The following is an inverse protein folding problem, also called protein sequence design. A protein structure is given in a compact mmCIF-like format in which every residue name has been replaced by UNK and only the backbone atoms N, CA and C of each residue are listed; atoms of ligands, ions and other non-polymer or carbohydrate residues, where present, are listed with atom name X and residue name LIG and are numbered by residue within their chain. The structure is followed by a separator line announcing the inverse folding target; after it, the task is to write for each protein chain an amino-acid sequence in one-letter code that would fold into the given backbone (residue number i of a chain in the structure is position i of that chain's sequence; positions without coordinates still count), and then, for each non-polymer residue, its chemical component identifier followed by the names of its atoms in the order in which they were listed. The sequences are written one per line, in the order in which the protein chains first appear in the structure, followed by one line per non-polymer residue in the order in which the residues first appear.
data_IF_502507217927
#
_entry.id   IF_502507217927
#
_cell.length_a   1.000
_cell.length_b   1.000
_cell.length_c   1.000
_cell.angle_alpha   90.00
_cell.angle_beta   90.00
_cell.angle_gamma   90.00
#
_symmetry.space_group_name_H-M   'P 1'
#
loop_
_entity.id
_entity.type
_entity.pdbx_description
1 polymer ?
#
# COMPACT_ATOMS: atom_id res chain seq x y z
N UNK A 1 8.91 12.49 12.81
CA UNK A 1 8.92 12.24 11.27
C UNK A 1 9.19 12.73 10.26
N UNK A 2 9.79 12.53 9.26
CA UNK A 2 10.68 13.04 8.64
C UNK A 2 9.74 14.19 7.69
N UNK A 3 10.70 15.27 7.73
CA UNK A 3 10.05 16.46 7.13
C UNK A 3 10.26 16.40 5.83
N UNK A 4 8.98 16.67 5.11
CA UNK A 4 9.15 16.29 3.59
C UNK A 4 9.23 17.63 3.08
N UNK A 5 10.13 18.07 1.96
CA UNK A 5 10.58 18.86 1.28
C UNK A 5 8.72 19.87 0.68
N UNK A 6 8.26 20.17 1.25
CA UNK A 6 6.98 21.14 0.33
C UNK A 6 6.69 21.54 -1.24
N UNK A 7 7.72 21.86 -1.07
CA UNK A 7 8.25 22.37 -3.02
C UNK A 7 8.40 21.08 -3.71
N UNK A 8 9.41 19.84 -3.47
CA UNK A 8 9.29 18.84 -3.75
C UNK A 8 7.83 18.07 -3.73
N UNK A 9 7.41 18.15 -2.90
CA UNK A 9 6.41 17.19 -2.89
C UNK A 9 5.35 17.77 -3.99
N UNK A 10 5.02 19.14 -3.91
CA UNK A 10 4.18 20.03 -5.20
C UNK A 10 4.47 19.58 -6.48
N UNK A 11 5.69 19.71 -6.59
CA UNK A 11 5.98 19.87 -7.80
C UNK A 11 5.86 18.32 -8.71
N UNK A 12 6.73 17.27 -7.80
CA UNK A 12 5.97 15.88 -8.19
C UNK A 12 4.85 16.15 -8.35
N UNK A 13 3.65 16.16 -7.78
CA UNK A 13 2.09 15.64 -7.70
C UNK A 13 1.88 16.37 -9.07
N UNK A 14 2.49 17.39 -9.22
CA UNK A 14 1.92 17.82 -10.76
C UNK A 14 2.58 17.55 -11.96
N UNK A 15 4.26 17.49 -11.96
CA UNK A 15 4.49 16.38 -12.89
C UNK A 15 3.36 14.80 -13.01
N UNK A 16 3.30 14.51 -11.93
CA UNK A 16 2.30 13.00 -11.88
C UNK A 16 1.07 13.48 -12.94
N UNK A 17 0.66 14.18 -12.44
CA UNK A 17 -0.80 14.69 -13.04
C UNK A 17 -0.85 14.65 -14.31
N UNK A 18 0.24 15.81 -14.61
CA UNK A 18 0.52 16.19 -16.40
C UNK A 18 0.94 15.26 -16.76
N UNK A 19 1.52 13.90 -16.63
CA UNK A 19 1.61 13.15 -17.58
C UNK A 19 0.88 11.99 -17.56
N UNK A 20 0.01 11.80 -16.70
CA UNK A 20 -1.51 11.21 -16.46
C UNK A 20 -2.48 11.27 -17.39
N UNK A 21 -2.63 12.57 -17.16
CA UNK A 21 -3.75 13.53 -18.01
C UNK A 21 -3.09 13.69 -19.68
N UNK A 22 -1.91 13.84 -20.21
CA UNK A 22 -1.23 14.03 -20.96
C UNK A 22 -1.43 12.52 -21.87
N UNK A 23 -1.27 11.38 -21.03
CA UNK A 23 -1.44 9.77 -21.61
C UNK A 23 -2.68 9.74 -21.43
N UNK A 24 -4.11 10.32 -20.86
CA UNK A 24 -5.31 9.80 -20.95
C UNK A 24 -5.62 10.81 -22.11
N UNK A 25 -5.32 12.03 -22.45
CA UNK A 25 -5.71 12.87 -24.09
C UNK A 25 -4.91 11.98 -24.77
N UNK A 26 -4.14 11.49 -25.18
CA UNK A 26 -4.01 10.79 -26.06
C UNK A 26 -4.63 9.45 -26.86
N UNK A 27 -5.00 8.45 -25.67
CA UNK A 27 -5.59 7.95 -25.84
C UNK A 27 -7.21 8.38 -26.97
N UNK A 28 -8.04 9.41 -26.32
CA UNK A 28 -8.80 10.15 -26.16
C UNK A 28 -8.94 10.51 -27.95
N UNK A 29 -7.25 10.63 -28.45
CA UNK A 29 -7.06 11.09 -29.87
C UNK A 29 -7.07 9.94 -30.73
N UNK A 30 -7.32 8.58 -30.33
CA UNK A 30 -6.78 7.03 -30.79
C UNK A 30 -8.07 7.74 -31.31
N UNK A 31 -7.80 7.31 -33.11
CA UNK A 31 -9.53 7.17 -33.71
C UNK A 31 -9.15 5.57 -34.57
N UNK A 32 -10.57 4.90 -34.83
CA UNK A 32 -11.22 3.91 -35.57
C UNK A 32 -11.49 2.86 -34.43
N UNK A 33 -12.11 1.99 -34.39
CA UNK A 33 -12.06 0.55 -33.87
C UNK A 33 -11.47 -0.47 -34.83
N UNK A 34 -10.35 -0.38 -33.79
CA UNK A 34 -9.17 -1.84 -34.45
C UNK A 34 -8.44 -2.65 -33.16
N UNK A 35 -8.58 -3.72 -33.26
CA UNK A 35 -8.03 -5.06 -32.30
C UNK A 35 -6.32 -3.78 -31.68
N UNK A 36 -5.74 -3.07 -32.26
CA UNK A 36 -4.37 -3.32 -32.08
C UNK A 36 -4.82 -1.89 -30.73
N UNK A 37 -5.37 -1.02 -31.44
CA UNK A 37 -5.88 0.38 -30.81
C UNK A 37 -6.26 -0.29 -29.13
N UNK A 38 -7.49 -0.90 -29.77
CA UNK A 38 -8.11 -1.12 -27.93
C UNK A 38 -7.47 -2.14 -26.96
N UNK A 39 -6.34 -3.19 -27.98
CA UNK A 39 -5.66 -3.79 -26.95
C UNK A 39 -4.29 -2.41 -26.04
N UNK A 40 -4.01 -1.54 -27.09
CA UNK A 40 -3.38 -0.20 -26.85
C UNK A 40 -3.64 0.13 -25.64
N UNK A 41 -5.23 0.81 -25.81
CA UNK A 41 -6.08 1.64 -24.93
C UNK A 41 -6.16 0.48 -23.41
N UNK A 42 -6.49 -0.60 -23.56
CA UNK A 42 -6.35 -1.25 -22.50
C UNK A 42 -5.19 -1.11 -21.59
N UNK A 43 -4.16 -1.78 -22.48
CA UNK A 43 -2.86 -1.84 -21.75
C UNK A 43 -1.85 -0.32 -21.26
N UNK A 44 -2.56 0.56 -21.41
CA UNK A 44 -2.38 1.99 -21.48
C UNK A 44 -3.23 2.53 -19.62
N UNK A 45 -4.33 1.90 -20.10
CA UNK A 45 -5.19 1.81 -18.85
C UNK A 45 -4.89 1.28 -17.31
N UNK A 46 -4.06 0.08 -17.91
CA UNK A 46 -3.39 -1.01 -16.62
C UNK A 46 -2.41 -0.28 -16.11
N UNK A 47 -1.22 -0.02 -17.24
CA UNK A 47 0.07 0.28 -17.19
C UNK A 47 0.35 1.89 -15.76
N UNK A 48 -0.72 2.86 -16.30
CA UNK A 48 -1.02 4.01 -15.58
C UNK A 48 -1.46 4.13 -13.97
N UNK A 49 -2.16 2.67 -13.75
CA UNK A 49 -3.04 2.73 -12.49
C UNK A 49 -1.63 2.76 -11.22
N UNK A 50 -0.40 1.95 -11.50
CA UNK A 50 0.28 1.65 -10.44
C UNK A 50 1.02 3.60 -10.02
N UNK A 51 1.45 4.31 -11.33
CA UNK A 51 1.76 5.22 -11.47
C UNK A 51 1.02 6.44 -10.57
N UNK A 52 -0.36 6.21 -10.64
CA UNK A 52 -1.33 7.06 -9.94
C UNK A 52 -1.43 6.61 -8.32
N UNK A 53 -1.50 5.14 -8.04
CA UNK A 53 -2.00 4.92 -7.08
C UNK A 53 -0.93 5.47 -5.78
N UNK A 54 0.61 5.29 -6.46
CA UNK A 54 1.84 5.46 -5.58
C UNK A 54 1.64 6.50 -4.76
N UNK A 55 0.92 7.92 -5.21
CA UNK A 55 1.07 8.99 -4.44
C UNK A 55 -0.15 9.44 -3.77
N UNK A 56 -1.08 8.28 -4.36
CA UNK A 56 -2.73 8.24 -3.62
C UNK A 56 -2.25 7.74 -2.22
N UNK A 57 -1.59 6.29 -2.30
CA UNK A 57 -1.32 5.38 -1.31
C UNK A 57 -0.58 6.15 -0.38
N UNK A 58 0.59 7.03 -0.77
CA UNK A 58 1.63 7.59 -0.16
C UNK A 58 0.84 8.98 1.08
N UNK A 59 0.02 9.72 0.66
CA UNK A 59 -1.01 10.61 0.92
C UNK A 59 -1.60 9.86 1.78
N UNK A 60 -2.61 8.74 1.48
CA UNK A 60 -3.44 8.20 2.45
C UNK A 60 -2.78 7.29 3.98
N UNK A 61 -1.60 6.58 3.28
CA UNK A 61 -0.46 6.35 4.48
C UNK A 61 0.19 6.80 5.32
N UNK A 62 0.62 8.45 5.15
CA UNK A 62 0.73 9.36 6.04
C UNK A 62 0.04 10.11 6.61
N UNK A 63 -1.22 10.82 5.93
CA UNK A 63 -2.36 11.21 6.39
C UNK A 63 -3.72 10.87 7.08
N UNK A 64 -3.61 9.48 6.76
CA UNK A 64 -4.75 8.91 6.96
C UNK A 64 -4.38 8.03 7.93
N UNK A 65 -2.89 7.36 7.51
CA UNK A 65 -2.33 5.97 8.61
C UNK A 65 -1.60 6.08 9.75
N UNK A 66 -1.25 7.35 9.29
CA UNK A 66 -0.06 7.61 10.81
C UNK A 66 0.46 9.04 11.34
N UNK A 67 -0.50 10.00 10.60
CA UNK A 67 -1.26 11.18 11.12
C UNK A 67 -2.67 11.14 10.97
N UNK A 68 -3.44 11.30 12.66
CA UNK A 68 -5.01 11.49 12.15
C UNK A 68 -5.39 12.43 11.54
N UNK A 69 -4.75 13.24 10.32
CA UNK A 69 -5.20 14.81 10.00
C UNK A 69 -6.95 14.83 9.62
N UNK A 70 -7.75 13.83 9.51
CA UNK A 70 -8.84 13.25 9.07
C UNK A 70 -9.75 12.62 10.14
N UNK A 71 -10.23 13.85 11.24
CA UNK A 71 -10.58 13.15 12.75
C UNK A 71 -11.78 12.22 12.32
N UNK A 72 -12.33 12.23 11.07
CA UNK A 72 -13.95 10.76 10.91
C UNK A 72 -12.90 9.56 10.76
N UNK A 73 -11.49 9.74 9.66
CA UNK A 73 -11.07 8.19 9.79
C UNK A 73 -9.46 8.19 10.89
N UNK A 74 -10.14 9.07 12.33
CA UNK A 74 -8.60 8.50 13.63
C UNK A 74 -8.98 6.76 13.86
N UNK A 75 -10.03 6.00 13.62
CA UNK A 75 -9.93 4.51 14.02
C UNK A 75 -8.64 4.17 12.92
N UNK A 76 -8.93 4.66 11.84
CA UNK A 76 -7.94 3.86 10.93
C UNK A 76 -6.46 4.13 11.72
N UNK A 77 -5.71 5.28 12.11
CA UNK A 77 -4.66 5.52 12.45
C UNK A 77 -4.58 4.51 13.76
N UNK A 78 -5.48 4.74 14.54
CA UNK A 78 -5.10 3.82 15.73
C UNK A 78 -5.16 2.48 15.73
N UNK A 79 -5.48 1.57 15.04
CA UNK A 79 -5.52 0.27 14.16
C UNK A 79 -4.65 0.14 12.98
N UNK A 80 -3.89 1.05 12.47
CA UNK A 80 -2.36 1.28 11.78
C UNK A 80 -1.61 1.18 12.84
N UNK A 81 -1.94 1.84 13.88
CA UNK A 81 -0.65 1.97 15.17
C UNK A 81 -0.88 0.78 15.96
N UNK A 82 -1.67 -0.08 16.15
CA UNK A 82 -1.97 -1.18 16.51
C UNK A 82 -1.39 -2.26 15.85
N UNK A 83 -1.05 -2.50 14.23
CA UNK A 83 -0.50 -3.17 13.47
C UNK A 83 1.20 -2.59 13.62
N UNK A 84 1.60 -1.79 14.03
CA UNK A 84 2.99 -1.53 14.07
C UNK A 84 3.44 -1.99 15.62
N UNK A 85 2.64 -1.55 16.28
CA UNK A 85 3.07 -1.89 17.93
C UNK A 85 2.58 -3.12 18.73
N UNK A 86 1.26 -3.40 18.58
CA UNK A 86 0.92 -4.44 19.19
C UNK A 86 1.02 -5.93 18.69
N UNK A 87 0.75 -5.70 17.30
CA UNK A 87 0.85 -7.23 16.53
C UNK A 87 1.88 -6.96 15.68
N UNK A 88 2.96 -5.97 15.15
CA UNK A 88 4.21 -6.32 14.30
C UNK A 88 5.32 -5.36 14.66
N UNK A 89 5.64 -5.33 15.90
CA UNK A 89 6.35 -4.42 16.43
C UNK A 89 7.78 -5.52 15.82
N UNK A 90 8.87 -4.55 15.88
CA UNK A 90 10.34 -4.72 14.97
C UNK A 90 11.27 -5.83 15.16
N UNK A 91 10.78 -6.42 16.74
CA UNK A 91 11.45 -7.42 17.77
C UNK A 91 10.58 -8.80 17.02
N UNK A 92 9.24 -8.45 16.87
CA UNK A 92 8.11 -9.81 16.52
C UNK A 92 7.54 -9.41 15.09
N UNK A 93 8.16 -9.03 14.40
CA UNK A 93 8.27 -8.61 12.40
C UNK A 93 7.08 -8.99 11.94
N UNK A 94 6.69 -10.27 12.46
CA UNK A 94 6.54 -11.97 12.04
C UNK A 94 5.93 -12.56 12.66
N UNK A 95 4.38 -13.12 12.42
CA UNK A 95 3.63 -13.63 13.23
C UNK A 95 3.63 -15.31 12.54
N UNK A 96 2.96 -16.47 13.20
CA UNK A 96 2.67 -17.81 12.66
C UNK A 96 1.18 -17.65 12.56
N UNK A 97 0.39 -18.75 11.86
CA UNK A 97 -0.86 -19.29 12.15
C UNK A 97 -1.61 -18.39 10.95
N UNK A 98 -2.73 -18.53 11.28
CA UNK A 98 -3.90 -17.70 10.09
C UNK A 98 -3.87 -15.80 10.33
N UNK A 99 -4.20 -15.57 9.52
CA UNK A 99 -5.19 -14.46 9.06
C UNK A 99 -5.94 -13.76 10.75
N UNK A 100 -5.27 -12.89 11.64
CA UNK A 100 -5.82 -12.02 12.02
C UNK A 100 -5.69 -10.73 12.02
N UNK A 101 -6.92 -10.01 11.51
CA UNK A 101 -7.36 -8.30 10.82
C UNK A 101 -8.15 -7.98 11.92
N UNK A 102 -7.35 -6.78 11.96
CA UNK A 102 -7.72 -5.48 13.35
C UNK A 102 -9.33 -5.16 12.92
N UNK A 103 -10.00 -4.69 13.31
CA UNK A 103 -11.20 -4.13 13.15
C UNK A 103 -11.78 -2.84 13.95
N UNK A 104 -12.30 -2.13 12.52
CA UNK A 104 -12.56 -0.37 12.90
C UNK A 104 -13.71 -0.47 14.07
N UNK A 105 -14.55 -1.77 14.25
CA UNK A 105 -16.08 -1.98 15.23
C UNK A 105 -15.86 -1.72 16.60
N UNK A 106 -14.39 -2.52 16.82
CA UNK A 106 -14.38 -2.38 18.25
C UNK A 106 -13.04 -1.86 18.83
N UNK A 107 -12.13 -1.78 19.94
CA UNK A 107 -11.15 -1.61 20.66
C UNK A 107 -9.91 -1.75 19.53
N UNK A 108 -8.71 -0.68 19.09
CA UNK A 108 -7.92 -0.58 17.88
C UNK A 108 -7.20 -1.81 17.86
N UNK A 109 -7.20 -2.61 19.26
CA UNK A 109 -6.09 -3.97 19.42
C UNK A 109 -7.13 -5.15 19.49
N UNK A 110 -8.22 -5.11 19.04
CA UNK A 110 -8.94 -6.37 18.53
C UNK A 110 -8.99 -7.14 17.15
N UNK A 111 -8.54 -8.02 16.83
CA UNK A 111 -8.53 -8.38 15.91
C UNK A 111 -9.44 -9.67 15.82
N UNK A 112 -9.91 -10.06 14.42
CA UNK A 112 -10.87 -11.56 14.47
C UNK A 112 -9.54 -12.70 14.59
N UNK A 113 -10.13 -13.70 14.79
CA UNK A 113 -10.01 -15.35 14.90
C UNK A 113 -10.98 -15.86 13.55
N UNK A 114 -12.52 -15.80 13.02
CA UNK A 114 -12.55 -16.38 12.23
C UNK A 114 -12.48 -16.24 10.76
N UNK A 115 -12.73 -17.03 10.42
CA UNK A 115 -12.68 -16.98 9.11
C UNK A 115 -13.43 -15.83 8.09
N UNK A 116 -14.63 -15.93 8.37
CA UNK A 116 -15.26 -14.74 8.34
C UNK A 116 -14.83 -13.36 8.28
N UNK A 117 -14.79 -13.03 9.73
CA UNK A 117 -14.65 -11.88 9.93
C UNK A 117 -13.60 -11.49 9.29
N UNK A 118 -12.65 -12.11 8.96
CA UNK A 118 -11.18 -11.96 8.27
C UNK A 118 -11.25 -11.83 6.61
N UNK A 119 -12.05 -12.15 6.51
CA UNK A 119 -12.64 -12.12 5.06
C UNK A 119 -13.90 -11.07 4.99
N UNK A 120 -14.63 -10.28 5.73
CA UNK A 120 -15.04 -9.25 5.80
C UNK A 120 -14.31 -8.13 5.55
N UNK A 121 -13.39 -8.02 7.02
CA UNK A 121 -12.11 -7.40 6.67
C UNK A 121 -10.95 -7.05 5.44
N UNK A 122 -11.22 -8.08 5.10
CA UNK A 122 -10.12 -7.60 3.89
C UNK A 122 -10.74 -7.21 2.93
N UNK A 123 -12.49 -7.71 2.43
CA UNK A 123 -13.13 -6.84 1.42
C UNK A 123 -13.39 -5.88 1.81
N UNK A 124 -13.56 -4.91 3.05
CA UNK A 124 -14.13 -3.85 2.97
C UNK A 124 -12.23 -3.25 3.01
N UNK A 125 -11.58 -3.66 3.38
CA UNK A 125 -10.04 -2.93 3.08
C UNK A 125 -9.60 -2.97 1.47
N UNK A 126 -10.14 -3.83 0.84
CA UNK A 126 -10.16 -3.77 -0.67
C UNK A 126 -11.03 -2.96 -0.98
N UNK A 127 -12.20 -2.66 -0.65
CA UNK A 127 -13.29 -2.04 -0.86
C UNK A 127 -13.13 -0.80 -0.91
N UNK A 128 -12.22 -0.09 0.15
CA UNK A 128 -11.62 1.36 0.50
C UNK A 128 -10.36 1.63 -0.41
N UNK A 129 -9.41 0.53 -0.56
CA UNK A 129 -8.58 1.24 -1.94
C UNK A 129 -9.39 1.53 -3.20
N UNK A 130 -10.16 0.29 -3.98
CA UNK A 130 -11.31 0.17 -5.03
C UNK A 130 -12.36 1.90 -4.87
N UNK A 131 -12.50 2.75 -3.57
CA UNK A 131 -13.14 3.83 -3.62
C UNK A 131 -12.35 5.13 -4.01
N UNK A 132 -10.99 4.89 -3.26
CA UNK A 132 -9.90 5.77 -4.04
C UNK A 132 -9.84 5.47 -5.38
N UNK A 133 -9.68 4.69 -5.99
CA UNK A 133 -9.80 4.56 -7.37
C UNK A 133 -10.68 4.59 -8.17
N UNK A 134 -11.67 4.60 -7.30
CA UNK A 134 -12.87 4.99 -8.67
C UNK A 134 -13.01 6.56 -8.28
N UNK A 135 -12.81 7.69 -7.22
CA UNK A 135 -12.70 8.77 -7.35
C UNK A 135 -11.53 9.40 -7.74
N UNK A 136 -10.35 9.39 -8.01
CA UNK A 136 -9.53 9.86 -8.14
C UNK A 136 -9.13 9.26 -9.46
N UNK A 137 -9.17 7.90 -10.27
CA UNK A 137 -8.50 7.36 -11.37
C UNK A 137 -9.64 7.34 -12.19
N UNK A 138 -10.82 6.19 -11.83
CA UNK A 138 -11.68 5.90 -12.83
C UNK A 138 -12.50 7.23 -13.39
N UNK A 139 -12.85 8.10 -12.51
CA UNK A 139 -13.22 9.12 -12.72
C UNK A 139 -13.08 10.14 -13.71
N UNK A 140 -11.81 10.68 -13.49
CA UNK A 140 -11.35 11.52 -14.16
C UNK A 140 -10.48 10.84 -15.61
N UNK A 141 -10.60 9.40 -15.40
CA UNK A 141 -10.11 8.73 -17.06
C UNK A 141 -11.57 8.60 -17.96
N UNK A 142 -12.60 8.46 -17.34
CA UNK A 142 -13.61 8.58 -17.94
C UNK A 142 -14.37 9.85 -18.24
N UNK A 143 -13.55 10.96 -17.73
CA UNK A 143 -14.41 12.24 -18.34
C UNK A 143 -12.97 12.19 -18.93
N UNK A 144 -12.24 12.31 -19.38
CA UNK A 144 -11.04 12.51 -20.16
C UNK A 144 -10.89 11.59 -21.31
N UNK A 145 -11.21 10.46 -21.16
CA UNK A 145 -11.44 9.53 -22.39
C UNK A 145 -12.92 9.11 -22.86
N UNK A 146 -13.79 9.01 -22.49
CA UNK A 146 -14.74 8.53 -22.67
C UNK A 146 -14.75 6.99 -23.14
N UNK A 147 -13.73 6.56 -22.99
CA UNK A 147 -13.15 5.16 -23.76
C UNK A 147 -13.51 4.26 -22.89
N UNK A 148 -14.28 2.90 -22.87
CA UNK A 148 -14.76 1.87 -22.44
C UNK A 148 -13.73 0.82 -21.95
N UNK A 149 -12.87 0.72 -23.51
CA UNK A 149 -11.61 -0.06 -22.70
C UNK A 149 -10.43 0.19 -21.86
N UNK A 150 -10.11 1.66 -22.24
CA UNK A 150 -9.47 2.16 -21.36
C UNK A 150 -9.75 2.40 -19.80
N UNK A 151 -11.29 2.02 -19.61
CA UNK A 151 -11.77 2.11 -18.23
C UNK A 151 -11.60 0.79 -17.75
N UNK A 152 -11.57 -0.12 -18.70
CA UNK A 152 -11.69 -1.84 -18.17
C UNK A 152 -10.26 -1.82 -17.63
N UNK A 153 -9.08 -1.59 -18.44
CA UNK A 153 -7.67 -1.51 -18.22
C UNK A 153 -7.50 -0.79 -16.78
N UNK A 154 -7.77 0.68 -16.51
CA UNK A 154 -8.08 1.07 -14.97
C UNK A 154 -8.76 0.29 -13.81
N UNK A 155 -9.92 -0.44 -14.52
CA UNK A 155 -10.19 -1.31 -13.11
C UNK A 155 -9.68 -2.33 -13.19
N UNK A 156 -9.06 -3.21 -13.78
CA UNK A 156 -8.13 -4.14 -13.96
C UNK A 156 -6.93 -4.22 -13.24
N UNK A 157 -6.31 -3.06 -13.79
CA UNK A 157 -4.72 -2.40 -13.35
C UNK A 157 -5.30 -2.00 -11.76
N UNK A 158 -6.90 -1.61 -10.85
CA UNK A 158 -6.92 -1.31 -9.50
C UNK A 158 -6.87 -2.42 -9.17
N UNK A 159 -7.77 -3.50 -9.50
CA UNK A 159 -8.10 -4.66 -8.88
C UNK A 159 -7.03 -5.90 -8.69
N UNK A 160 -6.13 -5.31 -9.52
CA UNK A 160 -4.73 -6.48 -9.53
C UNK A 160 -3.67 -5.81 -8.44
N UNK A 161 -3.93 -4.53 -8.32
CA UNK A 161 -2.77 -3.67 -7.10
C UNK A 161 -3.29 -3.51 -6.05
N UNK A 162 -5.14 -3.84 -5.80
CA UNK A 162 -5.37 -3.50 -4.75
C UNK A 162 -5.19 -4.43 -3.72
N UNK A 163 -5.31 -5.68 -4.80
CA UNK A 163 -5.48 -7.15 -4.32
C UNK A 163 -4.09 -7.21 -3.88
N UNK A 164 -2.86 -7.23 -4.68
CA UNK A 164 -1.19 -7.15 -3.82
C UNK A 164 -0.92 -6.55 -2.61
N UNK A 165 -1.20 -5.14 -3.03
CA UNK A 165 -1.69 -4.64 -1.59
C UNK A 165 -1.41 -5.79 -0.58
N UNK A 166 -2.66 -6.19 -0.49
CA UNK A 166 -3.27 -6.68 0.63
C UNK A 166 -2.42 -8.31 0.85
N UNK A 167 -2.36 -9.07 -0.24
CA UNK A 167 -1.31 -10.15 -0.06
C UNK A 167 0.10 -9.72 0.09
N UNK A 168 0.76 -9.21 -0.64
CA UNK A 168 2.12 -8.91 -0.70
C UNK A 168 2.57 -8.39 1.06
N UNK A 169 1.30 -7.83 1.96
CA UNK A 169 1.19 -7.25 3.26
C UNK A 169 1.17 -8.70 4.19
N UNK A 170 0.52 -8.90 4.06
CA UNK A 170 -0.42 -10.64 4.83
C UNK A 170 1.32 -11.30 5.05
N UNK A 171 1.43 -11.41 3.68
CA UNK A 171 2.89 -12.53 3.03
C UNK A 171 4.28 -11.80 3.95
N UNK A 172 4.19 -10.94 4.26
CA UNK A 172 5.93 -9.84 4.41
C UNK A 172 5.32 -10.63 6.31
N UNK A 173 4.58 -10.04 6.50
CA UNK A 173 4.26 -10.05 8.18
C UNK A 173 3.73 -11.87 8.69
N UNK A 174 3.67 -12.41 8.10
CA UNK A 174 3.49 -13.94 7.68
C UNK A 174 3.56 -14.77 6.72
N UNK A 175 5.40 -14.98 6.61
CA UNK A 175 5.69 -15.92 5.73
C UNK A 175 5.13 -17.36 5.22
N UNK A 176 5.00 -17.59 4.45
CA UNK A 176 4.77 -19.13 4.15
C UNK A 176 2.90 -19.23 3.55
N UNK A 177 2.74 -17.94 3.69
CA UNK A 177 1.21 -17.81 3.33
C UNK A 177 0.80 -17.71 1.83
N UNK A 178 1.79 -17.36 0.75
CA UNK A 178 2.01 -17.18 0.02
C UNK A 178 2.93 -17.21 -0.99
N UNK A 179 3.46 -18.91 -1.44
CA UNK A 179 4.53 -18.82 -1.41
C UNK A 179 5.09 -18.41 -3.18
N UNK A 180 3.98 -18.01 -4.17
CA UNK A 180 4.36 -17.71 -5.26
C UNK A 180 4.62 -16.53 -5.19
N UNK A 181 4.05 -15.62 -4.41
CA UNK A 181 4.28 -14.03 -4.26
C UNK A 181 5.74 -13.97 -3.49
N UNK A 182 6.44 -14.39 -2.45
CA UNK A 182 7.54 -14.52 -1.86
C UNK A 182 8.44 -14.87 -2.90
N UNK A 183 8.48 -16.08 -3.88
CA UNK A 183 9.18 -16.39 -4.65
C UNK A 183 9.76 -15.12 -6.24
N UNK A 184 9.01 -14.50 -5.54
CA UNK A 184 9.04 -13.05 -6.58
C UNK A 184 10.51 -12.43 -6.25
N UNK A 185 11.22 -11.95 -7.03
CA UNK A 185 12.21 -11.09 -6.95
C UNK A 185 12.55 -9.47 -6.61
N UNK A 186 11.36 -9.50 -6.63
CA UNK A 186 10.98 -7.70 -6.24
C UNK A 186 10.52 -8.49 -4.76
N UNK A 187 9.97 -9.49 -3.93
CA UNK A 187 9.18 -9.51 -3.04
C UNK A 187 10.87 -9.31 -1.49
N UNK A 188 11.58 -9.65 -1.67
CA UNK A 188 12.94 -9.28 -0.79
C UNK A 188 13.19 -7.44 -0.52
N UNK A 189 12.63 -6.63 -1.86
CA UNK A 189 12.79 -5.38 -1.58
C UNK A 189 11.95 -4.78 -0.97
N UNK A 190 10.35 -5.27 -1.29
CA UNK A 190 9.46 -4.76 -0.58
C UNK A 190 9.09 -5.05 0.84
N UNK A 191 9.98 -6.31 1.59
CA UNK A 191 10.28 -6.91 2.76
C UNK A 191 11.08 -6.24 3.50
N UNK A 192 12.51 -5.69 2.95
CA UNK A 192 12.95 -4.38 3.38
C UNK A 192 12.38 -3.32 3.60
N UNK A 193 11.78 -2.93 2.50
CA UNK A 193 11.11 -1.61 2.36
C UNK A 193 10.78 -1.16 3.43
N UNK A 194 9.70 -2.46 3.72
CA UNK A 194 8.21 -2.03 5.02
C UNK A 194 9.01 -2.34 6.21
N UNK A 195 10.29 -3.18 6.13
CA UNK A 195 11.10 -3.53 7.44
C UNK A 195 11.36 -2.25 8.00
N UNK A 196 11.69 -1.13 7.13
CA UNK A 196 12.37 0.04 7.60
C UNK A 196 11.18 1.47 8.01
N UNK A 197 10.64 1.22 7.34
CA UNK A 197 9.33 1.70 7.55
C UNK A 197 8.40 1.47 9.27
N UNK A 198 8.59 -0.01 9.63
CA UNK A 198 8.39 -0.26 10.80
C UNK A 198 9.41 0.31 11.86
N UNK A 199 10.71 0.76 11.18
CA UNK A 199 11.57 1.28 12.33
C UNK A 199 11.43 2.83 12.36
N UNK A 200 10.96 3.54 11.05
CA UNK A 200 10.44 4.94 10.85
C UNK A 200 9.19 4.98 10.39
N UNK A 201 8.37 5.33 10.90
CA UNK A 201 6.99 5.21 10.44
C UNK A 201 7.24 6.65 9.36
N UNK A 202 7.74 7.77 9.35
CA UNK A 202 7.26 8.43 8.16
C UNK A 202 8.63 8.20 7.23
N UNK A 203 9.06 6.95 6.66
CA UNK A 203 9.90 6.80 5.71
C UNK A 203 9.38 5.82 4.77
N UNK A 204 9.26 5.47 3.93
CA UNK A 204 8.48 3.95 2.75
C UNK A 204 6.93 4.14 2.88
N UNK A 205 6.67 4.67 2.64
CA UNK A 205 5.06 5.54 2.70
C UNK A 205 4.43 4.60 1.70
N UNK A 206 4.84 4.17 0.75
CA UNK A 206 4.14 3.61 -0.69
C UNK A 206 4.85 1.94 -0.16
N UNK A 207 3.72 1.16 -0.58
CA UNK A 207 3.78 -0.31 -0.01
C UNK A 207 4.23 -1.44 -0.94
N UNK A 208 3.84 -1.23 -2.28
CA UNK A 208 3.92 -1.59 -3.35
C UNK A 208 4.68 -1.29 -4.23
N UNK A 209 4.64 0.40 -4.76
CA UNK A 209 5.59 0.71 -6.00
C UNK A 209 6.08 2.12 -4.99
N UNK A 210 7.20 2.15 -4.60
CA UNK A 210 8.01 3.27 -4.11
C UNK A 210 8.30 4.41 -4.81
N UNK A 211 7.53 4.78 -5.86
CA UNK A 211 7.64 5.90 -6.78
C UNK A 211 7.35 7.17 -6.18
N UNK A 212 6.11 7.45 -5.29
CA UNK A 212 6.19 8.52 -4.64
C UNK A 212 7.61 8.56 -3.45
N UNK A 213 7.36 7.35 -2.69
CA UNK A 213 8.72 7.78 -1.75
C UNK A 213 9.92 8.23 -2.28
N UNK A 214 10.32 7.68 -3.45
CA UNK A 214 11.30 8.21 -4.87
C UNK A 214 11.45 9.63 -4.88
N UNK A 215 10.29 10.18 -5.34
CA UNK A 215 9.60 11.76 -5.74
C UNK A 215 9.63 12.24 -4.45
N UNK A 216 8.93 12.07 -3.78
CA UNK A 216 8.34 13.09 -2.74
C UNK A 216 10.16 12.98 -1.38
N UNK A 217 10.67 11.37 -1.44
CA UNK A 217 12.37 12.08 -0.99
C UNK A 217 12.07 10.89 0.87
N UNK A 218 11.26 10.21 0.91
CA UNK A 218 11.18 9.14 1.75
C UNK A 218 11.16 8.02 1.13
N UNK A 219 12.23 7.83 0.24
CA UNK A 219 12.56 6.01 0.39
C UNK A 219 13.77 5.96 1.31
N UNK A 220 14.25 4.93 1.44
CA UNK A 220 15.30 4.93 2.45
C UNK A 220 15.45 3.20 2.06
N UNK A 221 16.69 2.75 1.55
CA UNK A 221 16.95 1.70 1.11
C UNK A 221 17.59 1.00 2.34
N UNK A 222 17.87 1.46 3.32
CA UNK A 222 19.10 0.83 4.29
C UNK A 222 18.65 1.36 5.72
N UNK A 223 18.99 0.84 7.19
CA UNK A 223 18.88 1.39 8.55
C UNK A 223 20.04 2.30 8.58
N UNK A 224 20.02 3.48 9.79
CA UNK A 224 21.34 3.78 10.23
C UNK A 224 22.15 3.03 10.91
N UNK A 225 23.05 3.19 11.50
CA UNK A 225 23.73 2.22 12.58
C UNK A 225 23.44 2.68 13.54
N UNK A 226 22.47 3.54 13.91
CA UNK A 226 22.10 3.66 15.22
C UNK A 226 20.39 2.79 15.34
N UNK A 227 19.50 3.23 14.20
CA UNK A 227 18.58 2.55 13.91
C UNK A 227 18.69 0.84 14.36
N UNK A 228 19.76 0.68 13.66
CA UNK A 228 20.45 -1.17 13.43
C UNK A 228 20.63 -1.66 14.75
N UNK A 229 21.20 -0.95 15.51
CA UNK A 229 21.49 -1.26 17.28
C UNK A 229 20.30 -1.27 18.11
N UNK A 230 19.53 -0.68 17.51
CA UNK A 230 18.11 -0.63 18.40
C UNK A 230 16.71 -1.27 18.21
N UNK A 231 17.24 -1.42 16.99
CA UNK A 231 16.20 -2.51 16.33
C UNK A 231 16.13 -3.76 15.27
N UNK A 232 17.69 -4.22 15.15
CA UNK A 232 18.17 -5.23 14.90
C UNK A 232 18.19 -4.85 13.25
N UNK A 233 18.74 -6.18 12.97
CA UNK A 233 18.46 -6.18 10.84
C UNK A 233 17.06 -6.97 11.13
N UNK A 234 16.27 -6.94 9.31
CA UNK A 234 15.35 -8.00 8.87
C UNK A 234 15.79 -8.96 9.09
N UNK A 235 16.73 -9.65 8.64
CA UNK A 235 16.78 -10.95 9.08
C UNK A 235 16.94 -11.29 10.44
N UNK A 236 17.48 -11.01 11.60
CA UNK A 236 17.33 -10.99 12.95
C UNK A 236 15.46 -11.02 13.15
N UNK A 237 15.02 -9.84 12.57
CA UNK A 237 13.60 -9.61 12.99
C UNK A 237 12.84 -10.87 12.47
N UNK A 238 12.72 -11.69 11.14
CA UNK A 238 12.22 -12.78 10.37
C UNK A 238 12.42 -14.08 11.35
N UNK A 239 14.10 -14.11 11.82
CA UNK A 239 14.22 -15.61 12.94
C UNK A 239 13.23 -15.64 13.88
N UNK A 240 12.98 -14.44 14.19
CA UNK A 240 12.02 -14.80 15.39
C UNK A 240 10.42 -14.75 15.50
N UNK A 241 10.11 -15.95 14.97
CA UNK A 241 8.65 -16.11 15.05
C UNK A 241 8.16 -16.47 16.35
N UNK A 242 7.48 -15.23 16.78
CA UNK A 242 6.76 -15.60 18.07
C UNK A 242 5.11 -15.26 17.81
N UNK A 243 4.80 -16.19 18.35
CA UNK A 243 3.22 -15.73 18.51
C UNK A 243 2.16 -16.34 17.07
N UNK A 244 1.14 -16.59 17.24
CA UNK A 244 0.54 -16.83 16.05
C UNK A 244 -0.61 -15.54 16.02
N UNK A 245 -0.45 -14.35 15.98
CA UNK A 245 -1.17 -13.29 15.46
C UNK A 245 -1.32 -12.73 16.59
N UNK A 246 -1.77 -12.90 18.16
CA UNK A 246 -2.11 -12.50 19.08
C UNK A 246 -1.37 -11.52 19.37
N UNK A 247 -2.11 -10.00 19.72
CA UNK A 247 -1.17 -9.10 20.39
C UNK A 247 -0.62 -9.22 21.16
N UNK A 248 1.24 -8.25 21.44
CA UNK A 248 1.81 -8.28 22.16
C UNK A 248 1.35 -8.26 23.54
N UNK A 249 1.41 -8.92 24.69
CA UNK A 249 0.51 -8.47 25.96
C UNK A 249 1.49 -7.24 26.53
N UNK A 250 1.64 -6.00 27.02
CA UNK A 250 2.20 -5.27 27.56
C UNK A 250 2.34 -6.08 28.91
N UNK A 251 3.96 -6.33 29.27
CA UNK A 251 4.10 -6.73 30.58
C UNK A 251 3.67 -5.80 31.74
N UNK A 252 2.54 -6.73 32.29
CA UNK A 252 2.47 -5.50 33.49
C UNK A 252 2.87 -4.97 34.19
#
# INVERSE_FOLDING_TARGET
MTQVHRVRLVFWTVVIVLISVAAMAWVSTMKGESFPKELGAFAIGVAIVPFLASPIEWFVHRFVYHQPVIQALSRIYSVHTAHHFAYFPTWRYVTGGSARRLTLQSDSRTSTETYWGNAAIRIAHFTWYMAFGALFMWLPGWIITKDPVFLSGLIVGSIVVSNLFIVVHDTIHRPGSHRIVEAQPWFRFLDNHHYIHHVSLGENLNFLLPLADLLFGTLRTQLTAEELRAHGSLNRAKMLRVGEGEPVQATA
#
